data_IF_301863463664
#
_entry.id   IF_301863463664
#
_cell.length_a   1.000
_cell.length_b   1.000
_cell.length_c   1.000
_cell.angle_alpha   90.00
_cell.angle_beta   90.00
_cell.angle_gamma   90.00
#
_symmetry.space_group_name_H-M   'P 1'
#
loop_
_entity.id
_entity.type
_entity.pdbx_description
1 polymer ?
#
# COMPACT_ATOMS: atom_id res chain seq x y z
N UNK A 1 2.89 -5.72 -29.47
CA UNK A 1 2.33 -7.37 -29.11
C UNK A 1 3.12 -8.28 -27.84
N UNK A 2 4.34 -8.05 -27.59
CA UNK A 2 5.25 -8.43 -27.03
C UNK A 2 5.23 -8.25 -25.12
N UNK A 3 5.32 -6.75 -25.31
CA UNK A 3 5.14 -5.76 -24.19
C UNK A 3 3.52 -5.84 -23.39
N UNK A 4 2.66 -5.89 -23.99
CA UNK A 4 1.27 -6.57 -23.28
C UNK A 4 1.38 -7.86 -22.53
N UNK A 5 1.97 -9.24 -23.28
CA UNK A 5 1.69 -10.18 -22.95
C UNK A 5 2.47 -10.82 -21.30
N UNK A 6 3.85 -9.79 -21.88
CA UNK A 6 5.01 -9.75 -20.69
C UNK A 6 3.96 -8.97 -18.80
N UNK A 7 3.26 -7.48 -19.44
CA UNK A 7 2.48 -7.17 -18.68
C UNK A 7 1.54 -8.12 -17.83
N UNK A 8 0.54 -8.73 -18.69
CA UNK A 8 -0.13 -9.61 -18.28
C UNK A 8 0.15 -10.71 -17.46
N UNK A 9 0.78 -11.43 -17.48
CA UNK A 9 1.71 -12.16 -17.14
C UNK A 9 2.20 -12.16 -15.99
N UNK A 10 2.94 -10.94 -15.48
CA UNK A 10 3.32 -10.53 -14.29
C UNK A 10 2.31 -10.06 -13.32
N UNK A 11 1.42 -9.50 -14.10
CA UNK A 11 0.27 -8.72 -12.98
C UNK A 11 -0.58 -10.90 -12.55
N UNK A 12 -0.92 -11.13 -13.10
CA UNK A 12 -1.00 -12.52 -13.25
C UNK A 12 -0.24 -13.04 -12.05
N UNK A 13 1.01 -13.19 -11.85
CA UNK A 13 1.53 -13.93 -11.23
C UNK A 13 1.99 -13.28 -9.74
N UNK A 14 2.02 -11.75 -9.90
CA UNK A 14 1.86 -11.25 -8.53
C UNK A 14 0.00 -11.69 -7.72
N UNK A 15 -0.69 -11.66 -8.92
CA UNK A 15 -2.17 -11.91 -8.12
C UNK A 15 -2.20 -13.26 -7.62
N UNK A 16 -1.40 -14.19 -8.07
CA UNK A 16 -1.33 -15.78 -7.51
C UNK A 16 -0.57 -15.75 -6.51
N UNK A 17 0.38 -14.78 -6.44
CA UNK A 17 1.64 -14.69 -5.13
C UNK A 17 1.05 -14.20 -4.60
N UNK A 18 0.47 -12.73 -4.43
CA UNK A 18 -0.23 -12.51 -3.20
C UNK A 18 -1.55 -12.67 -2.66
N UNK A 19 -2.35 -13.70 -3.65
CA UNK A 19 -3.73 -14.59 -3.24
C UNK A 19 -3.28 -15.65 -2.35
N UNK A 20 -2.40 -16.12 -3.10
CA UNK A 20 -1.98 -17.54 -1.83
C UNK A 20 -1.50 -16.96 -0.73
N UNK A 21 -0.11 -16.54 -0.92
CA UNK A 21 0.35 -15.78 0.85
C UNK A 21 -0.42 -15.43 1.65
N UNK A 22 -1.96 -14.31 0.88
CA UNK A 22 -2.80 -14.16 1.50
C UNK A 22 -3.92 -15.33 2.26
N UNK A 23 -3.97 -15.85 1.74
CA UNK A 23 -4.61 -17.46 1.79
C UNK A 23 -4.10 -17.79 3.13
N UNK A 24 -3.07 -18.26 2.56
CA UNK A 24 -1.99 -18.75 4.09
C UNK A 24 -2.29 -17.95 5.37
N UNK A 25 -2.05 -17.06 5.62
CA UNK A 25 -1.89 -16.35 6.70
C UNK A 25 -2.93 -15.99 7.24
N UNK A 26 -4.40 -16.22 6.06
CA UNK A 26 -5.37 -16.04 6.48
C UNK A 26 -6.46 -17.08 7.51
N UNK A 27 -5.64 -18.41 7.06
CA UNK A 27 -6.15 -19.62 7.44
C UNK A 27 -5.41 -20.59 8.08
N UNK A 28 -4.41 -20.18 8.75
CA UNK A 28 -3.35 -20.69 9.43
C UNK A 28 -4.12 -20.19 10.98
N UNK A 29 -3.81 -21.36 11.93
CA UNK A 29 -4.07 -21.06 13.43
C UNK A 29 -3.41 -21.75 14.27
N UNK A 30 -2.78 -21.08 15.61
CA UNK A 30 -3.47 -19.47 15.56
C UNK A 30 -2.66 -18.69 15.20
N UNK A 31 -3.56 -17.32 14.76
CA UNK A 31 -2.72 -16.23 14.08
C UNK A 31 -2.81 -14.75 14.75
N UNK A 32 -1.43 -14.46 15.07
CA UNK A 32 -1.44 -13.46 15.19
C UNK A 32 -2.09 -12.20 14.49
N UNK A 33 -2.29 -11.05 15.41
CA UNK A 33 -2.93 -9.63 14.95
C UNK A 33 -2.03 -9.36 13.35
N UNK A 34 -0.73 -9.14 13.97
CA UNK A 34 0.20 -8.86 12.47
C UNK A 34 -0.08 -9.38 11.42
N UNK A 35 -0.31 -11.04 11.74
CA UNK A 35 -0.56 -12.31 10.47
C UNK A 35 -2.03 -11.49 9.78
N UNK A 36 -2.69 -11.35 10.19
CA UNK A 36 -4.51 -11.01 10.09
C UNK A 36 -4.19 -9.73 9.65
N UNK A 37 -3.56 -8.74 9.80
CA UNK A 37 -3.68 -7.32 9.32
C UNK A 37 -2.38 -7.72 7.55
N UNK A 38 -1.38 -8.08 8.01
CA UNK A 38 -0.24 -8.46 6.31
C UNK A 38 -1.24 -9.38 5.69
N UNK A 39 -2.08 -10.24 5.88
CA UNK A 39 -2.64 -11.34 5.11
C UNK A 39 -4.11 -10.39 4.89
N UNK A 40 -5.00 -9.37 5.10
CA UNK A 40 -5.71 -8.52 4.78
C UNK A 40 -4.71 -7.32 3.74
N UNK A 41 -3.77 -7.08 4.17
CA UNK A 41 -3.45 -6.33 2.68
C UNK A 41 -2.69 -7.00 1.88
N UNK A 42 -2.28 -8.54 1.80
CA UNK A 42 -1.75 -8.96 0.55
C UNK A 42 -3.17 -9.30 -0.23
N UNK A 43 -4.54 -9.05 0.29
CA UNK A 43 -5.70 -9.72 -0.03
C UNK A 43 -6.49 -8.55 -0.66
N UNK A 44 -5.83 -7.30 -0.65
CA UNK A 44 -6.55 -6.29 -1.22
C UNK A 44 -5.71 -5.84 -2.05
N UNK A 45 -4.25 -6.08 -2.30
CA UNK A 45 -3.20 -5.98 -3.31
C UNK A 45 -3.49 -6.77 -4.47
N UNK A 46 -3.75 -8.50 -4.15
CA UNK A 46 -4.34 -8.95 -5.20
C UNK A 46 -5.69 -8.79 -5.67
N UNK A 47 -6.45 -8.22 -4.92
CA UNK A 47 -7.69 -7.81 -5.78
C UNK A 47 -7.41 -6.51 -6.45
N UNK A 48 -6.15 -5.67 -6.33
CA UNK A 48 -5.43 -4.52 -6.98
C UNK A 48 -4.84 -5.51 -8.78
N UNK A 49 -3.95 -6.21 -8.83
CA UNK A 49 -3.61 -7.16 -9.38
C UNK A 49 -4.96 -7.65 -10.33
N UNK A 50 -5.58 -8.07 -9.94
CA UNK A 50 -7.01 -8.51 -10.88
C UNK A 50 -7.81 -7.79 -11.28
N UNK A 51 -7.61 -6.53 -10.50
CA UNK A 51 -8.30 -5.48 -11.55
C UNK A 51 -7.47 -5.08 -12.38
N UNK A 52 -6.26 -4.77 -12.61
CA UNK A 52 -5.24 -4.50 -13.02
C UNK A 52 -5.37 -5.45 -14.87
N UNK A 53 -5.34 -6.85 -14.46
CA UNK A 53 -5.99 -7.81 -15.22
C UNK A 53 -7.11 -8.14 -15.85
N UNK A 54 -8.02 -7.35 -15.55
CA UNK A 54 -9.80 -6.72 -16.16
C UNK A 54 -9.50 -6.01 -17.00
N UNK A 55 -8.57 -4.64 -16.66
CA UNK A 55 -8.33 -3.71 -17.66
C UNK A 55 -8.00 -3.80 -18.39
N UNK A 56 -7.33 -4.98 -19.03
CA UNK A 56 -6.71 -5.45 -20.27
C UNK A 56 -7.66 -5.77 -21.79
N UNK A 57 -8.93 -6.21 -20.86
CA UNK A 57 -10.50 -6.15 -21.46
C UNK A 57 -10.36 -4.74 -22.65
N UNK A 58 -10.66 -4.37 -23.91
CA UNK A 58 -10.68 -3.26 -24.27
C UNK A 58 -12.46 -2.78 -23.78
N UNK A 59 -13.19 -3.40 -23.60
CA UNK A 59 -14.64 -3.15 -23.49
C UNK A 59 -14.94 -2.63 -22.20
N UNK A 60 -14.21 -2.97 -21.04
CA UNK A 60 -13.81 -2.34 -19.67
C UNK A 60 -13.28 -1.28 -20.06
N UNK A 61 -11.97 -0.41 -20.62
CA UNK A 61 -11.52 0.67 -20.60
C UNK A 61 -12.31 1.73 -20.97
N UNK A 62 -13.01 2.21 -20.08
CA UNK A 62 -13.20 3.29 -20.37
C UNK A 62 -12.97 4.21 -19.23
N UNK A 63 -12.40 5.55 -20.10
CA UNK A 63 -11.42 6.73 -19.24
C UNK A 63 -11.87 6.98 -17.50
N UNK A 64 -13.44 7.25 -17.42
CA UNK A 64 -14.03 7.15 -16.09
C UNK A 64 -13.73 6.01 -15.60
N UNK A 65 -14.01 4.55 -15.26
CA UNK A 65 -13.24 3.87 -14.97
C UNK A 65 -11.55 3.50 -14.40
N UNK A 66 -10.83 3.46 -15.65
CA UNK A 66 -9.79 3.89 -15.44
C UNK A 66 -9.51 4.86 -14.27
N UNK A 67 -9.59 6.12 -14.22
CA UNK A 67 -9.90 7.33 -13.24
C UNK A 67 -9.97 6.67 -11.84
N UNK A 68 -11.32 6.37 -11.79
CA UNK A 68 -11.78 5.16 -10.40
C UNK A 68 -11.28 4.59 -9.91
N UNK A 69 -10.24 3.83 -10.68
CA UNK A 69 -9.62 2.61 -10.22
C UNK A 69 -8.30 3.54 -9.90
N UNK A 70 -7.88 4.35 -10.57
CA UNK A 70 -6.95 4.90 -9.82
C UNK A 70 -6.71 5.77 -8.34
N UNK A 71 -7.65 5.88 -7.39
CA UNK A 71 -8.23 6.29 -6.41
C UNK A 71 -8.05 4.78 -5.51
N UNK A 72 -8.22 4.24 -6.21
CA UNK A 72 -8.40 2.53 -5.56
C UNK A 72 -6.67 2.10 -5.35
N UNK A 73 -6.28 2.19 -5.98
CA UNK A 73 -4.42 2.04 -5.85
C UNK A 73 -3.96 3.20 -5.29
N UNK A 74 -4.19 4.19 -4.94
CA UNK A 74 -3.73 4.83 -3.73
C UNK A 74 -4.33 4.54 -2.18
N UNK A 75 -5.15 3.43 -1.88
CA UNK A 75 -5.48 2.69 -0.74
C UNK A 75 -4.67 1.75 -0.30
N UNK A 76 -3.54 1.37 -1.08
CA UNK A 76 -2.50 0.04 -1.25
C UNK A 76 -1.87 0.51 0.08
N UNK A 77 -1.58 1.97 0.07
CA UNK A 77 -0.43 2.70 0.63
C UNK A 77 -1.26 2.49 2.29
N UNK A 78 -2.30 3.25 1.97
CA UNK A 78 -3.16 3.17 3.47
C UNK A 78 -2.84 1.61 4.10
N UNK A 79 -3.10 0.58 3.25
CA UNK A 79 -3.21 -0.34 3.61
C UNK A 79 -1.52 -1.11 4.11
N UNK A 80 -0.69 -0.88 3.52
CA UNK A 80 0.54 -0.98 3.92
C UNK A 80 1.15 -0.19 4.82
N UNK A 81 0.28 1.09 5.31
CA UNK A 81 0.70 1.98 6.54
C UNK A 81 -0.32 0.75 7.63
N UNK A 82 -1.52 0.53 7.51
CA UNK A 82 -1.40 -0.04 8.50
C UNK A 82 -0.63 -1.41 8.94
N UNK A 83 -0.01 -2.43 8.49
CA UNK A 83 0.77 -3.32 8.88
C UNK A 83 2.19 -2.77 9.39
N UNK A 84 3.05 -2.15 8.73
CA UNK A 84 3.79 -1.41 9.26
C UNK A 84 3.79 -0.47 10.86
N UNK A 85 2.61 0.06 11.25
CA UNK A 85 2.10 0.90 12.41
C UNK A 85 1.88 -0.27 13.14
N UNK A 86 1.08 -1.31 12.78
CA UNK A 86 1.36 -2.57 13.96
C UNK A 86 2.37 -3.16 13.99
N UNK A 87 2.89 -3.12 12.98
CA UNK A 87 4.56 -3.90 13.01
C UNK A 87 5.25 -3.42 13.89
N UNK A 88 5.08 -1.94 13.87
CA UNK A 88 6.36 -0.71 14.88
C UNK A 88 5.63 -1.05 16.56
N UNK A 89 4.19 -0.38 16.52
CA UNK A 89 3.92 -0.19 17.21
C UNK A 89 2.36 -1.58 18.16
N UNK A 90 2.83 -2.82 18.27
CA UNK A 90 1.64 -3.80 18.68
C UNK A 90 0.60 -3.29 19.28
N UNK A 91 -0.72 -3.78 18.82
CA UNK A 91 -1.84 -2.83 19.47
C UNK A 91 -2.41 -1.29 19.37
N UNK A 92 -1.59 -0.36 19.12
CA UNK A 92 -1.71 0.61 18.81
C UNK A 92 -2.82 1.20 17.78
N UNK A 93 -2.69 0.52 16.55
CA UNK A 93 -4.08 0.61 15.70
C UNK A 93 -5.33 -0.31 16.69
N UNK A 94 -6.20 0.69 16.32
CA UNK A 94 -7.88 0.60 16.76
C UNK A 94 -8.54 1.51 15.77
N UNK A 95 -9.95 1.18 16.07
CA UNK A 95 -11.25 1.10 15.06
C UNK A 95 -10.99 3.19 14.73
N UNK A 96 -10.72 3.71 15.80
CA UNK A 96 -10.65 5.26 15.70
C UNK A 96 -9.51 5.73 15.25
N UNK A 97 -8.18 5.49 15.07
CA UNK A 97 -7.01 5.59 14.28
C UNK A 97 -7.11 5.02 12.78
N UNK A 98 -7.70 4.20 12.73
CA UNK A 98 -8.17 3.15 11.72
C UNK A 98 -9.23 4.57 10.73
N UNK A 99 -9.98 4.69 11.08
CA UNK A 99 -11.12 6.21 10.83
C UNK A 99 -10.26 7.00 10.31
N UNK A 100 -9.43 7.90 11.21
CA UNK A 100 -8.46 8.57 11.52
C UNK A 100 -7.72 8.79 9.86
N UNK A 101 -7.00 7.62 9.85
CA UNK A 101 -5.99 7.33 8.81
C UNK A 101 -7.02 7.32 7.46
N UNK A 102 -7.74 6.62 7.04
CA UNK A 102 -8.61 6.04 5.85
C UNK A 102 -9.56 7.32 5.46
N UNK A 103 -10.44 8.16 6.37
CA UNK A 103 -10.98 9.43 6.21
C UNK A 103 -10.65 10.25 5.20
N UNK A 104 -9.24 10.14 4.85
CA UNK A 104 -8.95 11.67 3.90
C UNK A 104 -9.25 11.05 2.88
N UNK A 105 -8.49 9.80 2.56
CA UNK A 105 -8.63 8.57 1.30
C UNK A 105 -9.94 8.33 0.84
N UNK A 106 -10.99 8.62 1.98
CA UNK A 106 -12.43 7.96 1.47
C UNK A 106 -13.17 9.33 1.21
N UNK A 107 -12.94 10.50 1.31
CA UNK A 107 -12.82 11.87 1.22
C UNK A 107 -12.78 12.31 -0.35
N UNK A 108 -11.06 12.12 -0.61
CA UNK A 108 -11.04 12.19 -1.94
C UNK A 108 -11.84 11.21 -3.39
N UNK A 109 -11.90 9.66 -2.43
CA UNK A 109 -13.07 9.12 -3.84
C UNK A 109 -14.22 9.24 -3.43
N UNK A 110 -14.63 9.78 -2.54
CA UNK A 110 -16.28 10.33 -2.67
C UNK A 110 -16.27 11.48 -3.38
N UNK A 111 -15.17 12.68 -3.13
CA UNK A 111 -15.16 13.62 -4.30
C UNK A 111 -15.13 13.69 -5.87
N UNK A 112 -14.05 12.79 -5.88
CA UNK A 112 -13.93 12.35 -7.46
C UNK A 112 -14.77 11.56 -7.81
N UNK A 113 -15.64 10.64 -7.03
CA UNK A 113 -17.13 10.16 -7.76
C UNK A 113 -18.19 10.26 -7.75
N UNK A 114 -18.62 11.71 -6.80
CA UNK A 114 -19.46 13.12 -7.06
C UNK A 114 -19.41 13.19 -8.17
N UNK A 115 -18.22 13.97 -8.68
CA UNK A 115 -17.96 15.14 -9.71
C UNK A 115 -17.23 14.63 -10.73
N UNK A 116 -16.65 13.29 -10.80
CA UNK A 116 -15.82 13.28 -11.99
C UNK A 116 -14.47 14.33 -12.52
N UNK A 117 -14.32 14.91 -11.19
CA UNK A 117 -13.37 16.19 -12.06
C UNK A 117 -11.87 15.72 -11.83
N UNK A 118 -11.11 15.59 -12.84
CA UNK A 118 -9.80 15.45 -13.25
C UNK A 118 -9.11 16.04 -12.34
N UNK A 119 -9.19 17.36 -12.50
CA UNK A 119 -7.87 18.10 -11.58
C UNK A 119 -7.65 18.05 -10.14
N UNK A 120 -8.36 17.14 -9.74
CA UNK A 120 -8.48 16.53 -8.07
C UNK A 120 -7.37 15.72 -7.97
N UNK A 121 -6.61 14.88 -9.19
CA UNK A 121 -5.87 14.07 -9.30
C UNK A 121 -4.34 14.44 -8.79
N UNK A 122 -3.76 16.16 -9.21
CA UNK A 122 -2.90 16.55 -8.31
C UNK A 122 -2.65 16.28 -6.90
N UNK A 123 -3.78 16.80 -6.08
CA UNK A 123 -3.92 17.09 -4.99
C UNK A 123 -4.21 15.64 -4.49
N UNK A 124 -4.99 14.63 -4.93
CA UNK A 124 -4.61 13.75 -3.93
C UNK A 124 -3.04 12.44 -4.13
N UNK A 125 -2.90 12.62 -5.45
CA UNK A 125 -1.16 12.00 -5.42
C UNK A 125 -0.23 12.87 -4.96
N UNK A 126 -0.39 14.49 -4.19
CA UNK A 126 -0.03 15.33 -3.40
C UNK A 126 0.05 14.77 -1.86
N UNK A 127 -1.11 14.19 -1.47
CA UNK A 127 -1.81 13.82 -0.35
C UNK A 127 -0.82 12.56 0.14
N UNK A 128 -1.06 11.60 -1.30
CA UNK A 128 -0.38 9.97 -0.65
C UNK A 128 1.35 10.48 -0.63
N UNK A 129 1.83 11.45 -1.44
CA UNK A 129 3.34 11.24 -0.70
C UNK A 129 3.30 11.81 0.41
N UNK A 130 2.38 13.12 0.77
CA UNK A 130 2.61 13.84 2.33
C UNK A 130 2.25 12.66 3.44
N UNK A 131 1.37 12.20 3.10
CA UNK A 131 1.01 10.72 3.96
C UNK A 131 1.70 9.57 4.37
N UNK A 132 2.79 8.99 3.03
CA UNK A 132 3.65 8.42 2.93
C UNK A 132 5.12 8.36 3.72
N UNK A 133 5.52 9.98 3.56
CA UNK A 133 6.91 10.67 3.94
C UNK A 133 6.50 10.52 6.07
N UNK A 134 5.26 11.06 6.23
CA UNK A 134 4.69 10.68 7.43
C UNK A 134 4.54 9.50 8.10
N UNK A 135 4.30 8.72 7.11
CA UNK A 135 4.21 7.13 7.85
C UNK A 135 5.70 6.20 8.04
N UNK A 136 6.37 7.12 7.36
CA UNK A 136 7.93 6.75 6.71
C UNK A 136 8.66 6.99 8.04
N UNK A 137 8.74 8.51 8.38
CA UNK A 137 9.13 8.85 9.34
C UNK A 137 8.82 8.43 10.95
N UNK A 138 7.40 8.02 11.29
CA UNK A 138 6.73 7.56 12.24
C UNK A 138 7.20 6.26 12.49
N UNK A 139 7.36 5.38 11.20
CA UNK A 139 8.35 4.04 11.34
C UNK A 139 9.04 4.13 11.67
N UNK A 140 10.17 5.00 10.86
CA UNK A 140 11.59 4.95 11.24
C UNK A 140 12.04 5.27 12.48
N UNK A 141 11.45 6.69 13.46
CA UNK A 141 11.65 6.65 15.01
C UNK A 141 11.23 5.65 15.97
N UNK A 142 9.87 5.12 15.16
CA UNK A 142 9.81 3.76 16.02
C UNK A 142 10.45 2.52 16.27
N UNK A 143 10.63 2.14 14.80
CA UNK A 143 12.20 1.16 14.92
C UNK A 143 13.65 1.43 15.80
N UNK A 144 13.56 2.76 15.43
CA UNK A 144 14.85 3.42 16.68
C UNK A 144 14.95 3.11 18.27
N UNK A 145 13.46 3.47 18.26
CA UNK A 145 13.23 3.50 19.73
C UNK A 145 12.93 2.23 20.45
N UNK A 146 12.20 1.18 19.14
CA UNK A 146 12.58 -0.27 19.62
C UNK A 146 14.21 -1.35 19.94
N UNK A 147 15.38 -0.30 18.68
CA UNK A 147 16.15 -0.65 18.84
C UNK A 147 17.20 -0.95 20.19
N UNK A 148 16.70 0.89 20.85
CA UNK A 148 17.38 1.19 22.01
C UNK A 148 16.41 0.25 23.17
N UNK A 149 15.58 -0.05 23.01
CA UNK A 149 14.72 -0.66 24.10
C UNK A 149 15.29 -1.90 24.18
N UNK A 150 15.63 -2.24 22.93
CA UNK A 150 16.26 -3.82 22.85
C UNK A 150 17.51 -3.88 23.66
N UNK A 151 18.37 -2.82 23.05
CA UNK A 151 19.84 -3.06 23.40
C UNK A 151 20.10 -2.36 24.85
N UNK A 152 19.18 -2.01 25.36
CA UNK A 152 19.67 -1.68 26.45
C UNK A 152 18.77 -2.35 27.70
N UNK A 153 18.19 -3.68 27.58
CA UNK A 153 16.96 -4.41 28.59
C UNK A 153 17.47 -5.80 27.97
N UNK A 154 19.00 -5.96 26.66
CA UNK A 154 18.92 -7.35 26.48
C UNK A 154 20.23 -7.38 26.05
N UNK A 155 21.01 -8.11 26.94
CA UNK A 155 22.53 -8.38 26.48
C UNK A 155 22.94 -9.47 25.51
N UNK A 156 21.86 -10.22 24.53
CA UNK A 156 22.24 -11.02 23.99
C UNK A 156 20.56 -10.44 22.83
N UNK A 157 21.39 -9.30 21.45
CA UNK A 157 20.72 -8.80 20.91
C UNK A 157 21.09 -9.09 19.40
N UNK A 158 21.92 -10.06 19.37
CA UNK A 158 22.20 -10.43 17.77
C UNK A 158 21.08 -10.80 17.36
N UNK A 159 20.06 -11.46 17.75
CA UNK A 159 19.21 -12.12 16.87
C UNK A 159 17.61 -11.59 16.68
N UNK A 160 17.86 -10.05 17.18
CA UNK A 160 16.97 -9.36 16.71
C UNK A 160 17.08 -7.70 16.20
N UNK A 161 17.34 -8.08 15.16
CA UNK A 161 17.94 -6.68 14.40
C UNK A 161 16.66 -6.27 13.40
N UNK A 162 16.18 -4.96 13.98
CA UNK A 162 14.99 -4.52 13.08
C UNK A 162 15.80 -3.47 11.72
N UNK A 163 16.96 -3.78 11.57
CA UNK A 163 17.93 -3.19 10.44
C UNK A 163 17.14 -3.24 9.13
N UNK A 164 15.93 -4.64 9.00
CA UNK A 164 15.32 -5.43 7.64
C UNK A 164 14.22 -4.05 7.60
N UNK A 165 13.76 -4.34 8.97
CA UNK A 165 12.53 -3.05 8.53
C UNK A 165 12.81 -1.60 8.34
N UNK A 166 13.60 -0.89 7.94
CA UNK A 166 14.36 0.29 7.84
C UNK A 166 14.51 0.44 6.52
N UNK A 167 15.14 -1.15 5.97
CA UNK A 167 15.65 -1.37 4.31
C UNK A 167 14.04 -1.55 3.65
N UNK A 168 13.30 -2.35 4.46
CA UNK A 168 12.07 -2.28 3.69
C UNK A 168 11.17 -1.32 3.77
N UNK A 169 10.96 -0.65 4.89
CA UNK A 169 10.49 0.94 4.36
C UNK A 169 10.91 1.71 3.58
N UNK A 170 12.33 2.04 3.27
CA UNK A 170 13.26 2.65 2.49
C UNK A 170 12.59 1.87 1.09
N UNK A 171 12.79 0.88 0.62
CA UNK A 171 12.50 0.45 -0.57
C UNK A 171 11.19 0.60 -0.78
N UNK A 172 10.18 0.81 0.05
CA UNK A 172 8.46 1.25 -0.16
C UNK A 172 8.70 2.16 -0.49
N UNK A 173 9.18 3.19 0.31
CA UNK A 173 9.35 4.81 -0.03
C UNK A 173 9.41 5.33 -1.54
N UNK A 174 10.84 4.15 -2.27
CA UNK A 174 11.35 4.27 -3.13
C UNK A 174 10.51 4.00 -4.72
N UNK A 175 9.55 3.01 -4.03
CA UNK A 175 8.65 2.43 -4.94
C UNK A 175 7.77 3.27 -4.93
N UNK A 176 7.28 4.11 -3.90
CA UNK A 176 6.11 4.77 -4.23
C UNK A 176 6.55 6.17 -5.11
N UNK A 177 7.25 6.54 -4.52
CA UNK A 177 7.59 7.64 -5.71
C UNK A 177 7.74 7.72 -6.58
N UNK A 178 8.44 6.51 -7.37
CA UNK A 178 8.64 5.81 -8.76
C UNK A 178 7.03 5.87 -9.32
N UNK A 179 6.49 5.21 -8.55
CA UNK A 179 4.96 5.21 -8.72
C UNK A 179 4.11 6.34 -8.84
N UNK A 180 4.31 7.26 -8.13
CA UNK A 180 3.52 8.55 -8.20
C UNK A 180 4.08 9.43 -9.59
N UNK A 181 5.08 9.21 -9.47
CA UNK A 181 6.18 10.09 -10.31
C UNK A 181 5.81 9.96 -12.28
N UNK A 182 5.72 7.44 -12.47
CA UNK A 182 5.21 7.59 -13.15
C UNK A 182 3.51 7.85 -13.82
N UNK A 183 2.71 8.12 -12.93
CA UNK A 183 1.41 8.08 -13.01
C UNK A 183 1.32 9.87 -13.30
N UNK A 184 2.37 11.06 -12.90
CA UNK A 184 2.51 12.14 -13.22
C UNK A 184 2.40 11.92 -15.04
N UNK A 185 3.81 11.49 -14.78
CA UNK A 185 4.05 11.88 -16.59
C UNK A 185 2.78 11.63 -17.07
N UNK A 186 2.35 10.23 -17.11
CA UNK A 186 0.68 9.91 -17.96
C UNK A 186 0.13 10.86 -17.94
N UNK A 187 -0.24 11.86 -16.68
CA UNK A 187 -1.28 12.26 -16.62
C UNK A 187 -0.98 14.15 -17.70
N UNK A 188 0.46 14.27 -17.71
CA UNK A 188 1.18 15.35 -18.30
C UNK A 188 1.18 14.98 -20.08
N UNK A 189 1.27 13.99 -20.57
CA UNK A 189 1.03 13.48 -21.83
C UNK A 189 -0.10 13.17 -22.74
N UNK A 190 -0.99 13.22 -22.00
CA UNK A 190 -2.22 13.27 -22.45
C UNK A 190 -2.75 14.62 -22.43
N UNK A 191 -2.69 15.25 -24.17
CA UNK A 191 -3.23 16.66 -24.20
C UNK A 191 -4.65 16.65 -23.97
#
# INVERSE_FOLDING_TARGET
MEGINISYFMNGAAFMFFGYVSFRLLTHRPRSRIQRILGLTLAFWALLEFKDILLYFPSLKTERLVNSLLFIDGWAVAACSFYLLELTAPGWLNWKKVFSLVSPYLAFTIAYLCTFYTPIFPFYFGFILIYSAIIVLIVTFAARRYQRYIRNNYSYSEHIDVAWLKKATFILAICLVTWVYTLSLIHISEP
#
